data_IF_158302585921
#
_entry.id   IF_158302585921
#
_cell.length_a   1.000
_cell.length_b   1.000
_cell.length_c   1.000
_cell.angle_alpha   90.00
_cell.angle_beta   90.00
_cell.angle_gamma   90.00
#
_symmetry.space_group_name_H-M   'P 1'
#
loop_
_entity.id
_entity.type
_entity.pdbx_description
1 polymer ?
#
# COMPACT_ATOMS: atom_id res chain seq x y z
N UNK A 1 -14.38 12.68 7.09
CA UNK A 1 -14.46 13.48 5.65
C UNK A 1 -13.17 14.17 5.98
N UNK A 2 -12.10 14.50 7.16
CA UNK A 2 -11.27 15.49 7.28
C UNK A 2 -9.79 15.34 6.11
N UNK A 3 -9.39 14.29 5.78
CA UNK A 3 -8.14 13.87 5.17
C UNK A 3 -8.81 14.07 3.79
N UNK A 4 -10.29 13.95 2.96
CA UNK A 4 -10.94 14.33 1.74
C UNK A 4 -10.75 15.98 1.57
N UNK A 5 -11.03 16.23 2.46
CA UNK A 5 -11.54 18.23 2.49
C UNK A 5 -10.41 18.81 2.77
N UNK A 6 -8.89 18.22 2.94
CA UNK A 6 -8.05 18.63 2.62
C UNK A 6 -6.84 18.35 1.69
N UNK A 7 -7.08 17.28 1.19
CA UNK A 7 -6.89 17.21 -0.16
C UNK A 7 -7.06 17.34 -1.82
N UNK A 8 -6.83 18.46 -1.32
CA UNK A 8 -7.95 19.37 -3.75
C UNK A 8 -7.31 18.55 -4.50
N UNK A 9 -6.71 17.73 -4.19
CA UNK A 9 -5.84 16.94 -5.29
C UNK A 9 -6.58 15.35 -5.33
N UNK A 10 -7.65 14.95 -3.97
CA UNK A 10 -7.89 13.63 -4.34
C UNK A 10 -8.65 13.12 -5.52
N UNK A 11 -8.96 13.85 -6.64
CA UNK A 11 -9.00 13.37 -7.84
C UNK A 11 -7.35 12.56 -8.85
N UNK A 12 -6.45 13.44 -7.94
CA UNK A 12 -5.13 13.03 -9.20
C UNK A 12 -4.24 12.10 -8.23
N UNK A 13 -4.93 11.57 -7.52
CA UNK A 13 -4.00 10.22 -6.78
C UNK A 13 -3.36 9.02 -7.70
N UNK A 14 -2.55 9.04 -8.08
CA UNK A 14 -2.10 7.95 -9.08
C UNK A 14 -1.93 6.38 -8.74
N UNK A 15 -1.41 6.58 -6.93
CA UNK A 15 -0.67 5.19 -6.68
C UNK A 15 -1.18 5.34 -4.77
N UNK A 16 -1.16 3.84 -4.26
CA UNK A 16 -0.67 3.88 -2.60
C UNK A 16 -0.26 2.51 -2.90
N UNK A 17 1.15 3.13 -1.80
CA UNK A 17 2.11 2.13 -1.33
C UNK A 17 1.11 1.69 -0.08
N UNK A 18 1.03 0.66 0.27
CA UNK A 18 0.16 -0.34 1.37
C UNK A 18 1.08 -1.11 2.17
N UNK A 19 1.00 -1.89 3.80
CA UNK A 19 1.60 -2.53 4.21
C UNK A 19 1.28 -3.79 3.73
N UNK A 20 1.94 -4.94 4.12
CA UNK A 20 1.36 -6.42 3.71
C UNK A 20 0.08 -6.38 4.94
N UNK A 21 -0.01 -6.10 6.04
CA UNK A 21 -1.32 -6.46 6.62
C UNK A 21 -2.36 -5.23 6.57
N UNK A 22 -2.08 -4.72 5.21
CA UNK A 22 -3.71 -3.94 5.16
C UNK A 22 -4.51 -4.30 4.67
N UNK A 23 -5.69 -4.66 5.37
CA UNK A 23 -6.88 -5.51 5.12
C UNK A 23 -8.22 -4.53 4.08
N UNK A 24 -7.75 -3.27 4.37
CA UNK A 24 -9.03 -2.32 3.70
C UNK A 24 -8.12 -1.94 2.14
N UNK A 25 -7.29 -2.73 1.38
CA UNK A 25 -7.02 -2.10 0.14
C UNK A 25 -8.57 -2.77 -0.98
N UNK A 26 -9.68 -2.85 -0.60
CA UNK A 26 -10.44 -3.10 -1.26
C UNK A 26 -11.40 -1.64 -1.56
N UNK A 27 -11.23 -1.02 0.15
CA UNK A 27 -12.04 0.18 0.10
C UNK A 27 -11.23 1.32 -0.65
N UNK A 28 -9.67 1.11 -0.94
CA UNK A 28 -8.75 2.17 -1.89
C UNK A 28 -9.57 1.76 -3.46
N UNK A 29 -9.46 0.58 -3.99
CA UNK A 29 -10.08 0.26 -5.05
C UNK A 29 -11.45 1.38 -5.48
N UNK A 30 -12.69 0.96 -4.49
CA UNK A 30 -13.46 1.61 -4.37
C UNK A 30 -13.75 3.03 -4.57
N UNK A 31 -12.81 3.50 -3.99
CA UNK A 31 -12.47 5.08 -3.59
C UNK A 31 -11.87 5.25 -4.47
N UNK A 32 -10.65 5.32 -5.28
CA UNK A 32 -9.69 5.32 -6.39
C UNK A 32 -9.43 4.28 -7.55
N UNK A 33 -10.40 4.39 -8.19
CA UNK A 33 -10.69 2.67 -9.00
C UNK A 33 -9.40 2.97 -10.45
N UNK A 34 -8.60 4.42 -10.59
CA UNK A 34 -8.12 4.85 -11.50
C UNK A 34 -6.53 4.52 -10.80
N UNK A 35 -6.59 4.71 -9.46
CA UNK A 35 -5.07 4.20 -9.14
C UNK A 35 -4.62 3.12 -8.46
N UNK A 36 -3.02 2.90 -8.86
CA UNK A 36 -2.83 1.79 -8.27
C UNK A 36 -2.34 1.38 -7.14
N UNK A 37 -3.02 -0.16 -6.27
CA UNK A 37 -2.41 -0.17 -5.06
C UNK A 37 -1.32 -1.31 -5.33
N UNK A 38 0.18 -0.56 -5.02
CA UNK A 38 1.11 -1.38 -4.22
C UNK A 38 1.42 -1.48 -3.24
N UNK A 39 2.11 -2.89 -3.13
CA UNK A 39 3.13 -3.46 -1.87
C UNK A 39 4.09 -2.28 -1.58
N UNK A 40 4.37 -2.27 -0.42
CA UNK A 40 5.66 -1.37 0.06
C UNK A 40 6.48 -2.38 0.21
N UNK A 41 7.54 -1.67 -0.78
CA UNK A 41 8.50 -2.19 -0.96
C UNK A 41 10.01 -2.31 0.16
N UNK A 42 9.42 -2.01 1.25
CA UNK A 42 10.70 -1.94 2.47
C UNK A 42 10.33 -3.13 3.44
N UNK A 43 8.93 -3.46 3.04
CA UNK A 43 8.30 -4.30 4.14
C UNK A 43 8.51 -5.51 3.33
N UNK A 44 7.72 -5.81 2.09
CA UNK A 44 8.61 -7.03 1.04
C UNK A 44 9.92 -7.18 1.15
N UNK A 45 10.94 -6.54 1.03
CA UNK A 45 12.26 -6.59 0.83
C UNK A 45 12.70 -7.00 2.32
N UNK A 46 12.29 -6.45 3.88
CA UNK A 46 12.78 -6.68 5.26
C UNK A 46 11.68 -8.36 4.82
N UNK A 47 10.87 -8.95 4.41
CA UNK A 47 10.35 -9.88 4.77
C UNK A 47 11.38 -11.30 4.07
N UNK A 48 11.28 -10.92 2.67
CA UNK A 48 12.42 -11.67 1.80
C UNK A 48 13.87 -11.84 2.59
N UNK A 49 14.15 -10.76 3.04
CA UNK A 49 15.72 -10.96 4.01
C UNK A 49 15.38 -11.88 5.32
N UNK A 50 14.66 -11.56 6.06
CA UNK A 50 14.03 -12.59 7.37
C UNK A 50 14.24 -14.41 6.50
N UNK A 51 13.20 -14.23 5.60
CA UNK A 51 13.34 -15.84 4.79
C UNK A 51 14.12 -16.51 4.46
N UNK A 52 15.14 -15.67 3.97
CA UNK A 52 16.00 -16.07 3.39
C UNK A 52 17.41 -16.48 4.28
N UNK A 53 17.05 -15.65 5.21
CA UNK A 53 17.93 -15.59 6.77
C UNK A 53 17.44 -17.45 7.50
N UNK A 54 16.27 -17.32 7.22
CA UNK A 54 15.90 -18.87 7.81
C UNK A 54 15.99 -20.21 7.01
N UNK A 55 15.87 -19.78 5.95
CA UNK A 55 16.55 -21.08 5.27
C UNK A 55 17.86 -21.53 4.91
N UNK A 56 19.00 -20.78 5.52
CA UNK A 56 20.30 -21.11 5.80
C UNK A 56 20.78 -21.69 6.98
N UNK A 57 19.69 -22.47 7.74
CA UNK A 57 19.68 -22.92 8.86
C UNK A 57 18.62 -24.28 9.10
#
# INVERSE_FOLDING_TARGET
>A
DYFKKRNGKWSDVQSFVIDEHFTEWKVLNKCFPSAWVLLCQFHAIAFWKKLLRKRCF
#
